data_IF_907879454356
#
_entry.id   IF_907879454356
#
_cell.length_a   1.000
_cell.length_b   1.000
_cell.length_c   1.000
_cell.angle_alpha   90.00
_cell.angle_beta   90.00
_cell.angle_gamma   90.00
#
_symmetry.space_group_name_H-M   'P 1'
#
loop_
_entity.id
_entity.type
_entity.pdbx_description
1 polymer ?
#
# COMPACT_ATOMS: atom_id res chain seq x y z
N UNK A 1 10.14 -11.33 14.33
CA UNK A 1 10.42 -10.42 15.23
C UNK A 1 12.04 -10.74 15.17
N UNK A 2 13.05 -9.75 15.62
CA UNK A 2 14.22 -9.07 15.64
C UNK A 2 15.19 -10.14 16.39
N UNK A 3 14.69 -10.76 17.54
CA UNK A 3 15.05 -11.43 18.96
C UNK A 3 14.34 -12.79 19.15
N UNK A 4 12.92 -13.18 18.22
CA UNK A 4 12.37 -14.55 18.37
C UNK A 4 11.96 -15.04 17.04
N UNK A 5 13.12 -15.51 16.41
CA UNK A 5 13.42 -16.18 15.34
C UNK A 5 11.75 -17.57 14.92
N UNK A 6 11.40 -18.07 14.43
CA UNK A 6 10.74 -19.03 13.98
C UNK A 6 10.83 -19.39 12.47
N UNK A 7 11.35 -20.83 12.22
CA UNK A 7 10.89 -21.00 11.26
C UNK A 7 10.25 -20.96 10.07
N UNK A 8 9.75 -20.68 8.53
CA UNK A 8 8.92 -20.26 8.06
C UNK A 8 8.11 -21.62 7.92
N UNK A 9 8.79 -22.52 7.37
CA UNK A 9 7.95 -23.74 7.37
C UNK A 9 7.01 -24.47 9.17
N UNK A 10 7.23 -23.98 9.99
CA UNK A 10 6.32 -23.99 11.15
C UNK A 10 5.51 -22.79 11.22
N UNK A 11 5.43 -22.12 10.26
CA UNK A 11 4.29 -21.24 9.85
C UNK A 11 3.32 -21.63 9.30
N UNK A 12 4.07 -22.32 7.90
CA UNK A 12 3.39 -22.86 6.88
C UNK A 12 2.42 -24.28 7.72
N UNK A 13 3.23 -24.65 8.65
CA UNK A 13 2.46 -25.82 9.09
C UNK A 13 1.25 -25.46 10.20
N UNK A 14 1.58 -24.63 11.03
CA UNK A 14 0.27 -23.81 11.79
C UNK A 14 -0.45 -23.66 10.91
N UNK A 15 -0.46 -22.73 9.99
CA UNK A 15 -1.27 -22.06 9.19
C UNK A 15 -2.52 -23.26 8.12
N UNK A 16 -1.69 -24.60 7.86
CA UNK A 16 -2.74 -25.85 7.59
C UNK A 16 -1.67 -26.99 6.45
N UNK A 17 -0.78 -26.48 6.32
CA UNK A 17 0.29 -27.08 6.11
C UNK A 17 1.35 -28.25 6.30
N UNK A 18 0.47 -29.15 7.37
CA UNK A 18 1.07 -29.82 7.82
C UNK A 18 2.09 -30.80 7.23
N UNK A 19 1.97 -31.80 5.83
CA UNK A 19 2.85 -32.42 5.61
C UNK A 19 4.10 -31.62 4.38
N UNK A 20 5.40 -31.95 4.76
CA UNK A 20 6.40 -32.32 3.66
C UNK A 20 5.99 -32.11 3.01
N UNK A 21 5.54 -32.71 2.15
CA UNK A 21 5.33 -33.00 0.29
C UNK A 21 4.21 -31.86 0.48
N UNK A 22 3.23 -31.62 0.74
CA UNK A 22 2.27 -30.25 0.66
C UNK A 22 3.18 -29.09 0.84
N UNK A 23 4.17 -28.91 1.48
CA UNK A 23 5.01 -27.39 1.88
C UNK A 23 6.03 -27.66 0.70
N UNK A 24 6.39 -28.59 -0.01
CA UNK A 24 7.31 -28.96 -1.08
C UNK A 24 6.27 -28.61 -2.30
N UNK A 25 5.25 -29.14 -2.55
CA UNK A 25 4.22 -28.64 -4.09
C UNK A 25 4.01 -27.35 -4.39
N UNK A 26 3.50 -26.62 -2.96
CA UNK A 26 3.71 -25.57 -3.04
C UNK A 26 4.59 -24.14 -3.89
N UNK A 27 5.96 -24.81 -3.15
CA UNK A 27 6.99 -23.87 -4.14
C UNK A 27 8.31 -24.72 -4.97
N UNK A 28 7.67 -25.67 -5.07
CA UNK A 28 7.48 -26.29 -6.66
C UNK A 28 9.48 -27.03 -6.00
N UNK A 29 9.17 -27.65 -5.15
CA UNK A 29 11.06 -28.20 -4.57
C UNK A 29 11.61 -27.68 -4.62
N UNK A 30 11.77 -25.62 -4.01
CA UNK A 30 12.81 -24.89 -3.53
C UNK A 30 13.58 -25.56 -2.82
N UNK A 31 14.86 -25.38 -2.88
CA UNK A 31 16.05 -25.80 -2.17
C UNK A 31 16.34 -24.83 -0.88
N UNK A 32 15.48 -23.74 -0.82
CA UNK A 32 16.17 -22.75 0.15
C UNK A 32 14.78 -23.53 1.73
N UNK A 33 13.28 -23.48 0.99
CA UNK A 33 12.98 -24.45 1.84
C UNK A 33 12.94 -25.53 2.39
N UNK A 34 13.51 -26.27 1.52
CA UNK A 34 14.18 -28.01 2.16
C UNK A 34 15.05 -28.03 3.08
N UNK A 35 16.31 -26.94 2.52
CA UNK A 35 17.17 -26.27 4.06
C UNK A 35 16.34 -25.97 5.09
N UNK A 36 15.37 -25.18 4.92
CA UNK A 36 14.68 -24.84 6.36
C UNK A 36 13.98 -25.38 6.86
N UNK A 37 13.67 -26.78 6.25
CA UNK A 37 12.60 -28.12 6.46
C UNK A 37 13.78 -28.96 7.37
N UNK A 38 14.88 -28.83 6.99
CA UNK A 38 15.75 -30.28 7.81
C UNK A 38 16.41 -29.51 8.87
N UNK A 39 15.89 -27.68 9.30
CA UNK A 39 16.16 -27.64 10.68
C UNK A 39 15.29 -26.90 11.15
N UNK A 40 14.08 -27.14 10.74
CA UNK A 40 12.65 -27.60 11.58
C UNK A 40 12.39 -28.82 12.15
N UNK A 41 12.71 -28.14 13.68
CA UNK A 41 11.95 -29.52 14.25
C UNK A 41 10.15 -29.67 14.61
N UNK A 42 9.49 -29.08 14.06
CA UNK A 42 8.08 -29.31 14.32
C UNK A 42 7.93 -30.18 12.71
N UNK A 43 6.86 -31.90 13.19
CA UNK A 43 6.59 -32.34 12.33
C UNK A 43 5.17 -32.25 11.47
N UNK A 44 4.00 -31.50 12.56
CA UNK A 44 2.68 -31.50 12.42
C UNK A 44 2.73 -30.18 12.63
N UNK A 45 1.02 -30.13 12.29
CA UNK A 45 0.41 -28.50 12.44
C UNK A 45 -0.10 -28.40 13.69
N UNK A 46 0.13 -29.27 14.83
CA UNK A 46 0.28 -28.86 15.79
C UNK A 46 1.30 -28.74 16.58
N UNK A 47 2.16 -29.11 16.12
CA UNK A 47 3.82 -29.00 16.57
C UNK A 47 4.28 -27.62 16.43
N UNK A 48 3.94 -27.11 15.06
CA UNK A 48 4.06 -25.67 14.00
C UNK A 48 3.17 -24.53 15.42
N UNK A 49 1.98 -24.86 16.05
CA UNK A 49 1.29 -24.04 16.47
C UNK A 49 1.83 -23.92 17.67
N UNK A 50 2.43 -24.84 18.58
CA UNK A 50 2.88 -24.73 19.92
C UNK A 50 4.81 -24.43 19.86
N UNK A 51 5.49 -24.68 18.67
CA UNK A 51 6.27 -23.57 18.24
C UNK A 51 6.24 -21.89 18.61
N UNK A 52 5.13 -21.36 17.64
CA UNK A 52 4.60 -20.11 17.68
C UNK A 52 4.42 -19.64 19.26
N UNK A 53 3.50 -20.13 19.28
CA UNK A 53 2.86 -20.11 21.15
C UNK A 53 4.05 -20.09 22.34
N UNK A 54 4.78 -20.72 22.20
CA UNK A 54 6.10 -21.28 23.03
C UNK A 54 6.88 -19.80 23.01
N UNK A 55 7.12 -19.28 21.66
CA UNK A 55 7.55 -18.17 21.15
C UNK A 55 7.11 -16.57 22.02
N UNK A 56 6.02 -17.12 21.41
CA UNK A 56 4.86 -15.85 21.94
C UNK A 56 5.00 -15.39 23.11
N UNK A 57 4.43 -16.77 23.82
CA UNK A 57 4.38 -16.57 25.76
C UNK A 57 4.99 -17.37 26.04
N UNK A 58 6.23 -17.36 26.30
CA UNK A 58 7.56 -17.75 27.04
C UNK A 58 6.69 -18.21 28.93
N UNK A 59 6.83 -19.40 28.98
CA UNK A 59 6.96 -19.71 30.41
C UNK A 59 5.15 -19.74 30.85
N UNK A 60 4.41 -19.66 29.61
CA UNK A 60 2.93 -20.40 29.92
C UNK A 60 2.89 -22.35 29.68
N UNK A 61 1.69 -22.94 30.07
CA UNK A 61 1.98 -24.13 29.91
C UNK A 61 1.37 -24.40 28.19
N UNK A 62 1.87 -25.29 27.60
CA UNK A 62 1.81 -25.75 26.39
C UNK A 62 0.18 -26.66 26.06
N UNK A 63 -0.58 -25.97 25.52
CA UNK A 63 -1.93 -26.58 25.03
C UNK A 63 -1.92 -26.19 23.59
N UNK A 64 -2.43 -27.19 22.58
CA UNK A 64 -2.60 -27.11 21.45
C UNK A 64 -3.58 -26.08 21.17
N UNK A 65 -4.74 -26.11 21.66
CA UNK A 65 -6.48 -25.41 21.71
C UNK A 65 -5.87 -24.03 22.09
N UNK A 66 -5.04 -23.62 23.67
CA UNK A 66 -4.87 -22.01 23.50
C UNK A 66 -3.56 -21.79 22.81
N UNK A 67 -2.96 -22.65 21.82
CA UNK A 67 -2.03 -22.17 20.89
C UNK A 67 -2.80 -21.54 19.51
N UNK A 68 -3.47 -22.49 18.97
CA UNK A 68 -4.95 -21.92 17.95
C UNK A 68 -5.50 -21.33 18.36
N UNK A 69 -6.32 -20.90 19.25
CA UNK A 69 -7.26 -19.92 19.72
C UNK A 69 -5.97 -18.67 19.31
N UNK A 70 -4.79 -18.86 20.11
CA UNK A 70 -4.16 -17.56 20.38
C UNK A 70 -3.34 -16.99 18.66
N UNK A 71 -3.04 -18.09 17.75
CA UNK A 71 -3.11 -18.02 16.82
C UNK A 71 -4.24 -17.36 15.27
N UNK A 72 -5.67 -18.03 15.59
CA UNK A 72 -6.20 -17.92 15.11
C UNK A 72 -6.92 -16.07 15.27
N UNK A 73 -6.99 -15.72 16.70
CA UNK A 73 -6.79 -14.63 17.02
C UNK A 73 -6.34 -13.70 16.69
N UNK A 74 -4.92 -13.75 16.09
CA UNK A 74 -3.94 -12.77 15.84
C UNK A 74 -4.06 -12.51 14.37
N UNK A 75 -4.36 -13.42 13.38
CA UNK A 75 -4.20 -13.11 11.89
C UNK A 75 -5.51 -13.53 11.49
N UNK A 76 -6.15 -14.19 12.03
CA UNK A 76 -7.78 -14.41 10.73
C UNK A 76 -8.64 -13.83 11.99
N UNK A 77 -9.07 -13.63 13.08
CA UNK A 77 -10.03 -13.02 13.47
C UNK A 77 -10.34 -11.58 13.11
N UNK A 78 -11.60 -11.28 12.07
CA UNK A 78 -12.08 -9.98 11.60
C UNK A 78 -12.22 -8.96 12.90
N UNK A 79 -12.92 -9.32 13.64
CA UNK A 79 -12.73 -8.56 15.38
C UNK A 79 -11.51 -8.05 16.20
N UNK A 80 -10.28 -8.68 15.56
CA UNK A 80 -8.77 -8.53 16.44
C UNK A 80 -7.96 -7.89 15.36
N UNK A 81 -8.05 -8.44 14.10
CA UNK A 81 -7.15 -8.04 12.92
C UNK A 81 -8.04 -7.83 11.62
N UNK A 82 -7.76 -5.82 11.76
CA UNK A 82 -8.23 -5.65 10.40
C UNK A 82 -7.61 -4.24 10.08
N UNK A 83 -7.09 -4.72 8.87
CA UNK A 83 -6.11 -3.67 8.20
C UNK A 83 -6.90 -3.14 7.21
N UNK A 84 -8.53 -2.70 7.44
CA UNK A 84 -9.18 -1.86 6.36
C UNK A 84 -8.83 -2.37 5.03
N UNK A 85 -10.11 -1.43 4.23
CA UNK A 85 -9.57 -2.07 2.73
C UNK A 85 -9.05 -1.43 1.82
N UNK A 86 -8.12 -0.72 2.48
CA UNK A 86 -6.85 -0.02 2.06
C UNK A 86 -5.32 -1.24 2.21
N UNK A 87 -5.55 -1.88 3.05
CA UNK A 87 -4.35 -2.95 3.30
C UNK A 87 -4.53 -4.30 2.70
N UNK A 88 -6.26 -4.34 2.09
CA UNK A 88 -6.21 -5.77 1.34
C UNK A 88 -6.03 -5.36 -0.12
N UNK A 89 -6.47 -3.99 -0.54
CA UNK A 89 -5.72 -3.33 -1.58
C UNK A 89 -4.64 -3.56 -1.90
N UNK A 90 -3.55 -2.87 -0.78
CA UNK A 90 -1.88 -2.91 -0.98
C UNK A 90 -1.30 -4.50 -1.32
N UNK A 91 -1.99 -5.63 -0.48
CA UNK A 91 -1.95 -6.71 -0.35
C UNK A 91 -1.95 -7.16 -1.75
N UNK A 92 -3.49 -7.03 -2.13
CA UNK A 92 -3.82 -8.01 -3.76
C UNK A 92 -2.92 -7.21 -4.68
N UNK A 93 -2.95 -5.67 -5.00
CA UNK A 93 -1.62 -4.74 -5.48
C UNK A 93 -0.17 -5.79 -5.49
N UNK A 94 0.47 -5.78 -4.60
CA UNK A 94 1.66 -6.40 -4.38
C UNK A 94 1.58 -7.96 -4.88
N UNK A 95 0.81 -8.34 -4.28
CA UNK A 95 0.54 -10.47 -4.56
C UNK A 95 0.19 -10.49 -5.73
N UNK A 96 -0.53 -9.58 -6.76
CA UNK A 96 -0.86 -9.86 -8.21
C UNK A 96 0.54 -10.33 -8.56
N UNK A 97 0.26 -11.35 -9.86
CA UNK A 97 0.88 -12.05 -11.08
C UNK A 97 1.83 -10.75 -11.76
N UNK A 98 0.95 -9.44 -12.43
CA UNK A 98 1.43 -8.96 -13.11
C UNK A 98 2.72 -8.30 -12.93
N UNK A 99 2.94 -7.92 -11.73
CA UNK A 99 4.42 -7.18 -11.48
C UNK A 99 5.50 -8.01 -11.53
N UNK A 100 5.15 -9.42 -11.59
CA UNK A 100 6.24 -10.50 -11.72
C UNK A 100 6.34 -11.40 -12.77
N UNK A 101 5.12 -11.00 -13.92
CA UNK A 101 4.72 -11.42 -14.85
C UNK A 101 5.56 -10.74 -16.25
N UNK A 102 4.98 -9.55 -15.98
CA UNK A 102 5.18 -8.60 -17.31
C UNK A 102 6.51 -8.81 -17.63
N UNK A 103 6.83 -8.68 -19.06
CA UNK A 103 7.95 -9.07 -20.04
C UNK A 103 8.89 -9.89 -19.39
N UNK A 104 8.40 -11.14 -18.86
CA UNK A 104 9.31 -12.16 -18.73
C UNK A 104 8.54 -13.32 -19.25
N UNK A 105 9.57 -14.38 -19.80
CA UNK A 105 9.20 -15.83 -20.46
C UNK A 105 8.46 -16.80 -19.84
N UNK A 106 7.54 -17.34 -20.19
CA UNK A 106 6.56 -18.29 -19.74
C UNK A 106 7.80 -19.72 -19.40
N UNK A 107 7.74 -20.47 -18.91
CA UNK A 107 8.81 -21.80 -17.87
C UNK A 107 7.76 -23.06 -18.32
N UNK A 108 6.43 -22.72 -18.61
CA UNK A 108 5.63 -23.76 -18.90
C UNK A 108 4.64 -23.56 -20.00
N UNK A 109 3.63 -24.57 -20.40
CA UNK A 109 2.72 -23.89 -21.24
C UNK A 109 1.57 -23.77 -20.23
N UNK A 110 1.21 -22.32 -20.33
CA UNK A 110 -0.27 -21.86 -19.43
C UNK A 110 -1.69 -22.38 -20.51
N UNK A 111 -2.20 -23.16 -19.25
CA UNK A 111 -3.60 -23.77 -19.77
C UNK A 111 -4.91 -22.89 -18.65
N UNK A 112 -5.79 -23.32 -19.67
CA UNK A 112 -7.19 -22.36 -19.14
C UNK A 112 -7.46 -23.40 -17.72
N UNK A 113 -7.91 -23.00 -16.54
CA UNK A 113 -8.22 -23.84 -15.87
C UNK A 113 -9.29 -24.24 -16.10
N UNK A 114 -10.78 -23.72 -16.63
CA UNK A 114 -12.13 -24.27 -17.04
C UNK A 114 -12.58 -25.15 -17.97
N UNK A 115 -11.48 -24.72 -19.38
CA UNK A 115 -11.37 -25.94 -19.85
C UNK A 115 -10.51 -26.48 -20.65
N UNK A 116 -8.89 -26.19 -20.30
CA UNK A 116 -8.28 -26.99 -20.49
C UNK A 116 -7.36 -26.37 -21.61
N UNK A 117 -7.76 -25.47 -22.52
CA UNK A 117 -7.48 -24.87 -23.74
C UNK A 117 -6.02 -24.19 -23.51
N UNK A 118 -4.94 -24.62 -24.44
CA UNK A 118 -3.79 -23.61 -24.28
C UNK A 118 -3.92 -22.26 -24.47
N UNK A 119 -3.62 -20.97 -23.42
CA UNK A 119 -3.46 -20.04 -23.29
C UNK A 119 -2.21 -19.47 -24.08
N UNK A 120 -0.95 -19.82 -23.65
CA UNK A 120 0.04 -19.43 -24.06
C UNK A 120 0.89 -20.35 -24.08
N UNK A 121 1.58 -21.01 -25.07
CA UNK A 121 2.78 -21.71 -25.07
C UNK A 121 4.21 -21.14 -23.85
N UNK A 122 4.97 -22.82 -23.61
CA UNK A 122 6.30 -22.25 -22.95
C UNK A 122 7.27 -21.83 -23.79
N UNK A 123 7.69 -20.33 -23.60
CA UNK A 123 8.91 -19.57 -24.39
C UNK A 123 8.08 -18.12 -24.74
N UNK A 124 6.65 -18.18 -24.58
CA UNK A 124 5.93 -16.84 -24.81
C UNK A 124 6.29 -15.90 -23.82
N UNK A 125 7.01 -14.66 -24.18
CA UNK A 125 6.87 -13.67 -23.69
C UNK A 125 5.56 -13.19 -22.77
N UNK A 126 5.31 -13.22 -21.26
CA UNK A 126 4.00 -12.39 -21.02
C UNK A 126 3.74 -10.69 -21.45
N UNK A 127 3.08 -10.37 -22.43
CA UNK A 127 2.73 -9.10 -22.33
C UNK A 127 1.34 -8.53 -21.44
N UNK A 128 0.93 -7.31 -22.03
CA UNK A 128 0.02 -6.44 -20.92
C UNK A 128 -1.81 -7.46 -21.01
N UNK A 129 -1.76 -7.85 -22.36
CA UNK A 129 -2.96 -8.58 -22.54
C UNK A 129 -3.00 -9.90 -22.02
N UNK A 130 -2.36 -10.74 -21.95
CA UNK A 130 -1.87 -12.13 -21.34
C UNK A 130 -2.18 -11.89 -20.24
N UNK A 131 -1.63 -10.76 -19.77
CA UNK A 131 -1.49 -10.30 -18.14
C UNK A 131 -2.99 -10.37 -17.51
N UNK A 132 -3.75 -9.82 -18.31
CA UNK A 132 -5.16 -9.35 -18.25
C UNK A 132 -5.81 -10.74 -18.52
N UNK A 133 -5.80 -11.16 -19.42
CA UNK A 133 -6.57 -12.81 -19.23
C UNK A 133 -6.23 -13.31 -17.73
N UNK A 134 -4.91 -13.65 -17.32
CA UNK A 134 -4.72 -14.70 -16.41
C UNK A 134 -5.36 -14.47 -15.09
N UNK A 135 -5.15 -12.82 -14.80
CA UNK A 135 -5.81 -12.31 -14.00
C UNK A 135 -7.25 -12.52 -14.00
N UNK A 136 -8.11 -12.62 -15.20
CA UNK A 136 -9.65 -12.73 -15.59
C UNK A 136 -10.04 -14.33 -14.88
N UNK A 137 -8.90 -14.47 -15.38
CA UNK A 137 -9.13 -16.18 -15.12
C UNK A 137 -8.50 -16.70 -13.80
N UNK A 138 -8.43 -16.02 -13.17
CA UNK A 138 -7.71 -15.97 -11.52
C UNK A 138 -6.84 -16.91 -11.28
N UNK A 139 -5.95 -16.95 -12.43
CA UNK A 139 -5.11 -18.63 -12.53
C UNK A 139 -3.85 -17.83 -11.19
N UNK A 140 -3.62 -19.04 -10.16
CA UNK A 140 -3.03 -18.42 -9.08
C UNK A 140 -1.77 -18.50 -8.84
N UNK A 141 -0.96 -19.47 -10.04
CA UNK A 141 0.16 -20.07 -10.53
C UNK A 141 0.74 -20.12 -11.70
N UNK A 142 1.58 -19.63 -12.03
CA UNK A 142 2.53 -19.60 -13.33
C UNK A 142 3.84 -19.92 -12.54
N UNK A 143 4.68 -20.30 -13.95
CA UNK A 143 6.02 -20.28 -13.91
C UNK A 143 6.62 -19.39 -15.05
N UNK A 144 7.41 -18.80 -14.60
CA UNK A 144 8.20 -18.22 -15.29
C UNK A 144 9.93 -18.33 -15.71
N UNK A 145 10.71 -17.91 -16.23
CA UNK A 145 12.29 -17.55 -16.20
C UNK A 145 12.34 -16.17 -15.69
N UNK A 146 13.69 -16.62 -14.96
CA UNK A 146 13.88 -14.96 -14.49
C UNK A 146 15.47 -14.81 -15.27
N UNK A 147 16.11 -13.77 -15.47
CA UNK A 147 17.04 -12.93 -16.00
C UNK A 147 18.01 -13.86 -15.70
N UNK A 148 18.89 -14.87 -14.77
CA UNK A 148 19.52 -16.02 -15.17
C UNK A 148 19.11 -17.62 -15.55
N UNK A 149 17.88 -17.12 -16.31
CA UNK A 149 17.58 -18.01 -17.07
C UNK A 149 16.99 -19.50 -15.73
N UNK A 150 16.40 -19.48 -15.14
CA UNK A 150 16.14 -20.19 -14.21
C UNK A 150 14.56 -20.15 -13.54
N UNK A 151 14.05 -21.15 -13.99
CA UNK A 151 12.35 -21.36 -13.57
C UNK A 151 12.30 -21.11 -12.56
N UNK A 152 10.93 -19.71 -11.92
CA UNK A 152 10.43 -19.86 -10.73
C UNK A 152 9.10 -19.62 -10.76
N UNK A 153 8.22 -20.16 -9.84
CA UNK A 153 7.06 -20.53 -9.30
C UNK A 153 6.48 -19.02 -8.97
N UNK A 154 6.02 -18.20 -9.80
CA UNK A 154 4.98 -17.07 -9.15
C UNK A 154 3.56 -17.73 -8.64
N UNK A 155 3.35 -17.01 -7.71
CA UNK A 155 1.91 -17.17 -6.48
C UNK A 155 1.29 -15.93 -6.27
N UNK A 156 0.19 -15.82 -6.79
CA UNK A 156 -1.21 -15.08 -6.73
C UNK A 156 -1.65 -15.70 -4.87
N UNK A 157 -2.42 -14.47 -4.27
CA UNK A 157 -3.60 -14.74 -3.32
C UNK A 157 -4.52 -14.64 -4.22
N UNK A 158 -5.07 -14.80 -5.27
CA UNK A 158 -6.26 -14.69 -5.50
C UNK A 158 -7.17 -13.64 -5.96
N UNK A 159 -6.47 -12.49 -5.66
CA UNK A 159 -7.55 -11.29 -5.68
C UNK A 159 -8.52 -11.34 -5.19
N UNK A 160 -8.61 -11.63 -3.37
CA UNK A 160 -9.28 -11.58 -2.16
C UNK A 160 -9.90 -10.56 -2.60
N UNK A 161 -11.40 -10.40 -2.42
CA UNK A 161 -12.37 -9.33 -2.27
C UNK A 161 -12.14 -8.68 -1.01
N UNK A 162 -12.39 -6.88 -1.38
CA UNK A 162 -12.09 -5.66 -0.46
C UNK A 162 -12.44 -5.83 0.61
N UNK A 163 -13.47 -6.60 1.31
CA UNK A 163 -14.57 -6.75 2.14
C UNK A 163 -13.86 -7.79 3.17
N UNK A 164 -13.34 -8.57 2.90
CA UNK A 164 -12.10 -9.41 3.91
C UNK A 164 -10.68 -8.35 4.45
N UNK A 165 -11.14 -8.04 5.42
CA UNK A 165 -9.95 -7.04 5.83
C UNK A 165 -8.64 -7.96 6.88
N UNK A 166 -9.04 -9.04 7.29
CA UNK A 166 -8.32 -10.13 7.99
C UNK A 166 -7.11 -10.46 7.00
N UNK A 167 -5.77 -11.12 7.11
CA UNK A 167 -5.51 -11.95 6.40
C UNK A 167 -6.01 -13.64 5.94
N UNK A 168 -5.38 -14.32 4.99
CA UNK A 168 -5.85 -15.08 4.95
C UNK A 168 -4.80 -16.24 4.20
N UNK A 169 -4.90 -17.45 4.49
CA UNK A 169 -4.03 -18.63 4.44
C UNK A 169 -3.35 -18.29 2.60
N UNK A 170 -3.80 -17.98 1.74
CA UNK A 170 -3.37 -17.51 0.59
C UNK A 170 -2.62 -16.48 0.27
N UNK A 171 -3.01 -15.30 0.96
CA UNK A 171 -1.96 -14.30 1.64
C UNK A 171 -0.53 -15.01 2.16
N UNK A 172 -0.20 -15.79 3.17
CA UNK A 172 1.10 -16.22 3.71
C UNK A 172 1.79 -16.80 2.66
N UNK A 173 0.77 -17.62 2.64
CA UNK A 173 2.01 -18.88 1.11
C UNK A 173 1.86 -17.52 0.00
N UNK A 174 0.93 -16.54 -0.38
CA UNK A 174 2.09 -16.30 -1.80
C UNK A 174 2.97 -14.76 -0.99
N UNK A 175 3.07 -14.58 0.00
CA UNK A 175 3.96 -13.52 0.68
C UNK A 175 5.07 -14.51 0.41
N UNK A 176 5.18 -15.33 1.35
CA UNK A 176 6.39 -16.31 0.68
C UNK A 176 6.86 -16.50 -0.63
N UNK A 177 6.20 -17.05 -1.22
CA UNK A 177 6.62 -17.02 -2.53
C UNK A 177 6.88 -15.73 -3.19
N UNK A 178 6.34 -14.73 -2.96
CA UNK A 178 6.82 -13.44 -3.41
C UNK A 178 8.50 -13.43 -2.65
N UNK A 179 8.35 -13.40 -1.53
CA UNK A 179 10.12 -13.20 -1.40
C UNK A 179 10.94 -14.23 -1.51
N UNK A 180 10.46 -15.87 -1.88
CA UNK A 180 11.91 -16.72 -2.79
C UNK A 180 11.57 -15.50 -4.05
N UNK A 181 10.81 -14.94 -4.94
CA UNK A 181 10.59 -14.84 -6.18
C UNK A 181 12.08 -13.34 -5.99
N UNK A 182 11.55 -12.93 -4.87
CA UNK A 182 12.44 -11.30 -4.71
C UNK A 182 13.93 -11.85 -4.46
N UNK A 183 14.22 -13.15 -4.15
CA UNK A 183 16.07 -13.63 -4.30
C UNK A 183 16.26 -14.23 -4.97
N UNK A 184 14.96 -14.29 -6.65
CA UNK A 184 16.15 -14.93 -7.40
C UNK A 184 15.49 -13.29 -8.69
N UNK A 185 15.29 -12.78 -7.89
CA UNK A 185 15.37 -10.98 -9.07
C UNK A 185 14.11 -10.74 -9.54
N UNK A 186 13.02 -11.37 -9.26
CA UNK A 186 11.33 -11.64 -10.20
C UNK A 186 10.62 -10.17 -8.94
N UNK A 187 10.40 -9.35 -9.39
CA UNK A 187 9.57 -8.38 -8.08
C UNK A 187 10.35 -7.14 -7.93
N UNK A 188 9.72 -6.40 -7.09
CA UNK A 188 10.73 -5.62 -6.83
C UNK A 188 10.49 -5.06 -5.08
N UNK A 189 11.35 -4.95 -4.44
CA UNK A 189 11.49 -4.16 -3.18
C UNK A 189 10.48 -2.67 -2.92
N UNK A 190 9.56 -2.67 -2.37
CA UNK A 190 9.28 -1.45 -1.73
C UNK A 190 10.06 -0.61 -1.15
N UNK A 191 10.10 1.04 -1.60
CA UNK A 191 10.37 2.04 -1.20
C UNK A 191 9.67 2.31 -0.09
N UNK A 192 10.04 2.72 0.93
CA UNK A 192 9.34 2.79 2.05
C UNK A 192 8.57 4.58 1.87
N UNK A 193 9.47 5.49 1.37
CA UNK A 193 9.27 7.07 1.39
C UNK A 193 8.18 7.61 -0.11
N UNK A 194 8.18 6.24 -0.84
CA UNK A 194 7.46 6.34 -2.04
C UNK A 194 5.68 6.31 -1.88
N UNK A 195 5.39 7.64 -2.27
CA UNK A 195 4.01 8.25 -1.86
C UNK A 195 2.61 7.23 -2.45
N UNK A 196 3.09 6.27 -3.40
CA UNK A 196 2.56 4.46 -3.18
C UNK A 196 2.14 3.68 -1.83
N UNK A 197 3.09 4.17 -0.92
CA UNK A 197 3.33 3.36 0.05
C UNK A 197 3.26 4.07 1.43
N UNK A 198 2.81 5.46 1.28
CA UNK A 198 2.90 6.48 2.43
C UNK A 198 1.56 7.05 1.56
N UNK A 199 0.65 7.13 2.58
CA UNK A 199 -1.22 7.41 2.54
C UNK A 199 -1.45 8.12 3.48
N UNK A 200 -2.37 9.31 3.21
CA UNK A 200 -2.78 10.14 4.11
C UNK A 200 -4.13 9.43 5.00
N UNK A 201 -4.27 10.05 6.15
CA UNK A 201 -5.25 9.30 7.03
C UNK A 201 -5.76 11.38 7.03
N UNK A 202 -7.53 10.93 6.31
CA UNK A 202 -7.63 12.80 6.39
C UNK A 202 -8.74 12.82 8.07
N UNK A 203 -9.40 14.12 8.21
CA UNK A 203 -10.00 14.37 9.55
C UNK A 203 -10.97 13.07 9.48
N UNK A 204 -11.92 12.54 8.62
CA UNK A 204 -13.12 11.73 8.92
C UNK A 204 -12.49 10.37 9.10
N UNK A 205 -11.25 9.97 8.28
CA UNK A 205 -10.91 8.72 9.37
C UNK A 205 -10.15 8.27 10.74
N UNK A 206 -9.59 9.97 11.01
CA UNK A 206 -9.48 10.37 12.39
C UNK A 206 -10.20 10.31 13.63
N UNK A 207 -11.61 10.89 12.72
CA UNK A 207 -12.79 11.21 13.81
C UNK A 207 -13.13 9.47 13.75
N UNK A 208 -13.70 8.87 12.87
CA UNK A 208 -14.11 7.44 13.23
C UNK A 208 -13.08 6.57 13.87
N UNK A 209 -12.06 6.38 14.26
CA UNK A 209 -11.09 5.91 14.88
C UNK A 209 -11.44 6.58 16.64
N UNK A 210 -11.75 7.65 16.86
CA UNK A 210 -11.74 8.20 18.04
C UNK A 210 -13.27 8.05 18.43
N UNK A 211 -14.38 8.03 17.52
CA UNK A 211 -15.53 7.61 18.07
C UNK A 211 -15.52 6.14 18.03
N UNK A 212 -15.02 5.18 17.65
CA UNK A 212 -14.85 3.57 17.37
C UNK A 212 -14.30 3.64 19.07
N UNK A 213 -12.96 4.02 19.44
CA UNK A 213 -12.43 3.54 20.61
C UNK A 213 -13.30 4.41 21.69
N UNK A 214 -14.37 5.23 21.46
CA UNK A 214 -15.59 5.55 22.32
C UNK A 214 -16.80 4.68 22.55
N UNK A 215 -16.94 3.90 21.14
CA UNK A 215 -18.20 3.04 21.37
C UNK A 215 -17.69 1.81 22.27
N UNK A 216 -16.54 1.31 22.07
CA UNK A 216 -15.73 0.10 22.53
C UNK A 216 -15.88 0.22 23.90
N UNK A 217 -15.41 1.55 24.38
CA UNK A 217 -15.21 2.22 26.50
C UNK A 217 -16.84 2.02 26.46
N UNK A 218 -18.04 2.44 25.75
CA UNK A 218 -18.92 2.44 26.24
C UNK A 218 -19.59 0.47 26.18
N UNK A 219 -19.30 0.18 25.35
CA UNK A 219 -20.05 -1.30 25.36
C UNK A 219 -18.84 -2.47 26.13
N UNK A 220 -17.91 -1.66 26.88
CA UNK A 220 -17.24 -2.68 27.89
C UNK A 220 -17.93 -2.42 28.96
N UNK A 221 -18.51 -0.93 28.92
CA UNK A 221 -19.16 -0.78 30.11
C UNK A 221 -20.65 -0.98 30.48
N UNK A 222 -21.55 -1.51 29.04
CA UNK A 222 -22.87 -1.79 29.19
C UNK A 222 -22.61 -3.26 29.52
N UNK A 223 -21.63 -4.05 28.65
CA UNK A 223 -21.41 -5.63 29.17
C UNK A 223 -21.39 -5.58 30.60
N UNK A 224 -20.15 -4.70 31.54
CA UNK A 224 -20.11 -5.20 32.63
C UNK A 224 -21.38 -4.73 33.52
N UNK A 225 -22.33 -3.87 33.40
CA UNK A 225 -23.84 -3.35 33.80
C UNK A 225 -24.50 -4.51 33.83
N UNK A 226 -24.53 -4.95 32.85
CA UNK A 226 -25.37 -6.45 32.15
C UNK A 226 -25.03 -7.54 33.45
N UNK A 227 -23.60 -7.98 33.42
CA UNK A 227 -23.40 -8.96 34.08
C UNK A 227 -24.09 -8.73 35.65
N UNK A 228 -24.95 -7.10 36.29
CA UNK A 228 -24.23 -6.66 37.48
C UNK A 228 -25.90 -6.57 38.07
N UNK A 229 -26.64 -5.97 36.75
CA UNK A 229 -27.84 -6.04 36.96
C UNK A 229 -29.70 -7.17 36.83
N UNK A 230 -30.34 -6.92 37.36
CA UNK A 230 -31.21 -7.75 37.74
C UNK A 230 -31.84 -7.60 35.94
N UNK A 231 -31.97 -9.03 35.15
CA UNK A 231 -32.68 -8.79 34.05
C UNK A 231 -33.87 -8.33 34.21
N UNK A 232 -34.31 -8.92 34.32
CA UNK A 232 -36.12 -8.44 34.72
C UNK A 232 -36.62 -6.84 34.56
N UNK A 233 -35.35 -5.92 35.00
CA UNK A 233 -35.48 -4.33 34.96
C UNK A 233 -34.86 -3.72 34.71
N UNK A 234 -33.89 -4.05 33.53
CA UNK A 234 -33.02 -3.48 32.75
C UNK A 234 -33.64 -2.79 31.50
N UNK A 235 -33.44 -1.50 31.32
CA UNK A 235 -33.98 -0.97 30.07
C UNK A 235 -32.78 -0.21 29.64
N UNK A 236 -32.45 -0.09 28.46
CA UNK A 236 -31.61 -0.05 27.38
C UNK A 236 -30.84 1.57 27.60
N UNK A 237 -32.11 2.44 28.10
CA UNK A 237 -31.35 4.15 28.64
C UNK A 237 -30.49 3.60 30.36
N UNK A 238 -30.97 2.71 30.70
CA UNK A 238 -29.95 2.51 32.45
C UNK A 238 -28.70 1.85 31.90
N UNK A 239 -28.64 1.22 30.85
CA UNK A 239 -27.45 0.54 30.59
C UNK A 239 -26.12 1.42 29.63
N UNK A 240 -27.16 2.43 28.88
CA UNK A 240 -26.25 3.17 27.86
C UNK A 240 -25.53 4.36 28.30
N UNK A 241 -24.60 4.88 28.61
CA UNK A 241 -23.91 5.80 29.17
C UNK A 241 -23.08 6.44 28.16
N UNK A 242 -23.28 7.69 27.54
CA UNK A 242 -23.07 8.65 26.38
C UNK A 242 -21.54 9.23 26.83
N UNK A 243 -21.09 9.10 27.57
CA UNK A 243 -19.73 9.82 28.59
C UNK A 243 -18.15 8.90 27.45
N UNK A 244 -18.58 8.11 27.76
CA UNK A 244 -16.93 7.45 27.29
C UNK A 244 -16.79 8.37 25.52
N UNK A 245 -17.71 8.02 25.01
CA UNK A 245 -17.97 8.58 23.36
C UNK A 245 -17.50 9.95 22.96
N UNK A 246 -18.65 10.78 24.07
CA UNK A 246 -17.90 12.69 24.00
C UNK A 246 -16.98 12.04 25.09
N UNK A 247 -15.86 12.09 25.95
CA UNK A 247 -15.20 11.91 26.15
C UNK A 247 -13.68 11.63 25.54
N UNK A 248 -13.98 10.63 23.90
CA UNK A 248 -13.01 10.28 23.34
C UNK A 248 -12.47 11.51 22.05
N UNK A 249 -13.88 11.63 21.76
CA UNK A 249 -14.27 13.33 20.47
C UNK A 249 -13.71 14.47 21.60
N UNK A 250 -13.80 14.72 22.59
CA UNK A 250 -13.35 15.87 23.88
C UNK A 250 -11.83 16.00 22.97
N UNK A 251 -11.32 14.50 23.80
CA UNK A 251 -10.08 14.18 23.87
C UNK A 251 -9.23 14.50 22.29
N UNK A 252 -9.90 14.13 21.17
CA UNK A 252 -8.87 14.60 20.11
C UNK A 252 -8.98 15.92 20.05
N UNK A 253 -10.16 16.93 19.79
CA UNK A 253 -10.22 18.05 19.55
C UNK A 253 -9.60 19.15 20.61
N UNK A 254 -9.51 18.81 21.96
CA UNK A 254 -8.63 19.23 22.94
C UNK A 254 -6.99 18.79 23.08
N UNK A 255 -6.66 17.73 22.78
CA UNK A 255 -5.11 17.68 23.23
C UNK A 255 -4.27 16.44 21.81
N UNK A 256 -5.47 16.16 21.16
CA UNK A 256 -4.57 16.03 19.50
C UNK A 256 -3.54 17.06 19.19
N UNK A 257 -1.89 16.98 18.68
CA UNK A 257 -1.54 17.56 17.99
C UNK A 257 -1.59 18.00 16.54
N UNK A 258 -2.47 17.17 15.98
CA UNK A 258 -3.18 16.97 14.10
C UNK A 258 -4.53 18.30 14.70
N UNK A 259 -5.04 18.24 15.84
CA UNK A 259 -6.28 19.34 15.96
C UNK A 259 -5.12 20.86 16.25
N UNK A 260 -5.45 21.83 15.90
CA UNK A 260 -4.67 23.24 15.63
C UNK A 260 -5.58 24.38 15.60
N UNK A 261 -5.08 25.44 16.88
CA UNK A 261 -5.81 26.42 15.89
C UNK A 261 -5.85 26.71 14.46
N UNK A 262 -6.79 27.51 13.68
CA UNK A 262 -6.84 27.68 12.61
C UNK A 262 -6.02 29.06 12.31
N UNK A 263 -4.99 28.81 11.19
CA UNK A 263 -4.34 30.38 10.63
C UNK A 263 -5.40 31.53 10.01
N UNK A 264 -6.26 32.30 10.64
CA UNK A 264 -7.24 33.26 10.10
C UNK A 264 -6.77 34.67 9.79
N UNK A 265 -5.52 34.89 9.38
CA UNK A 265 -4.74 36.09 9.25
C UNK A 265 -5.38 36.70 7.59
N UNK A 266 -5.97 35.98 6.92
CA UNK A 266 -6.08 35.65 5.68
C UNK A 266 -6.95 35.02 5.07
N UNK A 267 -7.47 34.79 3.79
CA UNK A 267 -8.22 33.54 3.42
C UNK A 267 -7.21 32.45 2.50
N UNK A 268 -6.09 33.44 2.19
CA UNK A 268 -4.72 31.92 1.80
C UNK A 268 -4.29 31.36 2.97
N UNK A 269 -4.17 31.78 3.94
CA UNK A 269 -4.15 31.44 5.27
C UNK A 269 -4.88 30.47 5.70
N UNK A 270 -6.10 30.54 5.86
CA UNK A 270 -6.76 29.51 5.56
C UNK A 270 -6.86 27.94 4.88
N UNK A 271 -6.95 28.29 3.96
CA UNK A 271 -6.60 27.63 2.16
C UNK A 271 -5.41 26.69 2.73
N UNK A 272 -4.01 27.72 3.05
CA UNK A 272 -3.16 26.78 3.20
C UNK A 272 -2.81 25.80 4.85
N UNK A 273 -3.56 26.43 5.64
CA UNK A 273 -3.62 25.40 7.11
C UNK A 273 -4.27 24.29 6.92
N UNK A 274 -5.56 24.22 6.26
CA UNK A 274 -6.66 23.01 5.57
C UNK A 274 -5.73 22.23 4.68
N UNK A 275 -5.01 22.49 3.68
CA UNK A 275 -3.97 21.75 2.56
C UNK A 275 -3.08 21.11 3.50
N UNK A 276 -2.33 21.15 4.69
CA UNK A 276 -1.06 20.86 5.54
C UNK A 276 -1.49 19.35 5.70
N UNK A 277 0.20 18.94 4.97
CA UNK A 277 0.13 17.45 5.40
C UNK A 277 1.07 17.04 6.42
N UNK A 278 0.88 16.34 7.49
CA UNK A 278 2.33 16.39 8.99
C UNK A 278 2.56 14.76 8.78
N UNK A 279 3.61 14.31 8.92
CA UNK A 279 4.23 13.48 9.26
C UNK A 279 3.90 12.84 10.37
N UNK A 280 3.82 13.66 11.67
CA UNK A 280 4.32 13.57 12.68
C UNK A 280 2.69 13.40 13.41
N UNK A 281 2.76 12.92 14.84
CA UNK A 281 0.96 12.55 15.27
C UNK A 281 1.22 11.47 15.55
N UNK A 282 -0.60 10.62 16.11
CA UNK A 282 -0.77 9.34 16.34
C UNK A 282 -0.33 8.36 15.29
N UNK A 283 0.34 7.78 15.18
CA UNK A 283 0.58 6.25 14.43
C UNK A 283 1.66 6.96 12.92
N UNK A 284 1.93 8.45 13.20
CA UNK A 284 3.21 9.17 12.37
C UNK A 284 4.45 8.37 12.90
N UNK A 285 5.87 9.45 12.73
CA UNK A 285 6.49 9.63 13.44
C UNK A 285 6.65 10.59 14.55
N UNK A 286 8.00 10.75 15.24
CA UNK A 286 8.29 11.29 15.84
C UNK A 286 9.29 12.07 15.53
N UNK A 287 9.78 13.30 15.95
CA UNK A 287 10.65 14.35 15.19
C UNK A 287 12.19 13.58 15.46
N UNK A 288 12.08 12.83 16.73
CA UNK A 288 13.79 11.99 17.14
C UNK A 288 14.21 11.34 16.24
N UNK A 289 13.15 10.68 15.85
CA UNK A 289 13.55 9.34 15.23
C UNK A 289 12.83 9.58 13.22
N UNK A 290 12.75 10.54 13.12
CA UNK A 290 12.52 10.93 11.19
C UNK A 290 14.18 11.39 10.96
N UNK A 291 14.74 10.23 10.08
CA UNK A 291 16.07 10.09 9.75
C UNK A 291 16.05 11.46 8.08
N UNK A 292 17.13 11.54 8.09
CA UNK A 292 16.95 12.50 6.51
C UNK A 292 16.35 11.86 5.58
N UNK A 293 16.86 10.59 5.40
CA UNK A 293 15.91 10.25 3.99
C UNK A 293 14.19 10.81 3.94
N UNK A 294 13.78 10.66 5.02
CA UNK A 294 12.09 11.13 5.54
C UNK A 294 11.73 12.52 5.11
N UNK A 295 12.71 13.40 5.54
CA UNK A 295 12.82 14.98 5.57
C UNK A 295 13.20 15.29 3.77
N UNK A 296 13.79 14.29 3.00
CA UNK A 296 14.05 14.93 1.49
C UNK A 296 13.08 14.76 0.79
N UNK A 297 12.81 15.43 -0.42
CA UNK A 297 11.98 15.24 -1.42
C UNK A 297 12.62 14.14 -2.31
N UNK A 298 11.03 13.13 -2.29
CA UNK A 298 11.35 11.88 -3.22
C UNK A 298 10.61 12.11 -4.85
N UNK A 299 11.14 11.14 -5.86
CA UNK A 299 10.22 12.04 -7.24
C UNK A 299 9.14 11.81 -7.15
N UNK A 300 8.27 10.69 -5.98
CA UNK A 300 7.10 10.71 -6.31
C UNK A 300 6.06 11.64 -5.56
N UNK A 301 6.79 12.94 -5.11
CA UNK A 301 6.15 14.26 -4.16
C UNK A 301 5.81 14.94 -5.70
N UNK A 302 6.14 14.76 -7.00
CA UNK A 302 5.51 15.92 -8.42
C UNK A 302 4.02 15.85 -8.21
N UNK A 303 3.77 16.93 -8.55
CA UNK A 303 2.65 17.57 -8.56
C UNK A 303 1.48 16.79 -7.41
N UNK A 304 2.17 16.17 -6.16
CA UNK A 304 1.26 15.71 -4.98
C UNK A 304 1.69 16.69 -3.40
N UNK A 305 3.03 16.57 -3.22
CA UNK A 305 3.29 17.20 -2.08
C UNK A 305 4.15 18.56 -2.54
N UNK A 306 4.35 19.73 -2.31
CA UNK A 306 4.86 20.68 -2.58
C UNK A 306 6.60 20.43 -2.06
N UNK A 307 7.39 20.92 -3.29
CA UNK A 307 8.87 20.40 -2.75
C UNK A 307 9.16 22.05 -1.83
N UNK A 308 8.89 22.72 -1.72
CA UNK A 308 8.93 24.23 -1.29
C UNK A 308 8.73 24.88 -0.38
N UNK A 309 7.53 24.48 -0.01
CA UNK A 309 6.76 24.50 1.07
C UNK A 309 6.73 24.17 2.61
N UNK A 310 7.63 24.02 3.06
CA UNK A 310 7.95 23.27 4.19
C UNK A 310 8.83 24.16 5.61
N UNK A 311 8.46 24.22 6.36
CA UNK A 311 8.97 24.67 7.78
C UNK A 311 10.42 24.59 8.02
N UNK A 312 11.24 25.84 8.09
CA UNK A 312 12.45 25.66 8.44
C UNK A 312 12.71 25.44 9.59
N UNK A 313 13.76 24.67 10.19
CA UNK A 313 13.89 23.72 11.37
C UNK A 313 13.84 22.78 11.80
N UNK A 314 13.59 22.46 13.19
CA UNK A 314 13.54 20.47 13.88
C UNK A 314 12.49 19.67 12.54
N UNK A 315 11.07 20.78 11.82
CA UNK A 315 10.15 19.93 11.54
C UNK A 315 10.40 20.24 10.05
N UNK A 316 11.22 20.18 9.36
CA UNK A 316 11.64 20.58 7.87
C UNK A 316 11.72 19.23 7.45
N UNK A 317 10.99 18.82 6.41
CA UNK A 317 10.27 17.58 5.51
C UNK A 317 9.09 17.01 6.43
N UNK A 318 8.82 17.05 7.83
CA UNK A 318 7.76 16.71 8.26
C UNK A 318 6.55 17.14 8.25
N UNK A 319 6.56 18.43 7.66
CA UNK A 319 5.15 19.48 7.83
C UNK A 319 5.49 19.89 6.28
N UNK A 320 4.57 19.20 5.25
CA UNK A 320 4.43 19.70 3.71
C UNK A 320 3.03 20.53 3.08
N UNK A 321 2.93 20.99 2.25
CA UNK A 321 1.51 20.99 1.74
C UNK A 321 1.04 20.75 0.68
N UNK A 322 -0.02 20.05 0.29
CA UNK A 322 -0.68 19.71 -0.93
C UNK A 322 -0.48 20.30 -2.13
N UNK A 323 -0.12 19.94 -3.08
CA UNK A 323 0.29 20.52 -4.57
C UNK A 323 -1.64 20.88 -4.85
N UNK A 324 -1.03 21.95 -6.41
CA UNK A 324 -2.04 22.68 -6.61
C UNK A 324 -3.46 22.20 -6.90
N UNK A 325 -3.06 20.88 -7.92
CA UNK A 325 -4.14 19.84 -8.31
C UNK A 325 -4.33 18.55 -7.71
N UNK A 326 -3.27 18.36 -6.97
CA UNK A 326 -3.81 17.09 -6.01
C UNK A 326 -4.88 16.99 -5.48
N UNK A 327 -5.52 15.52 -5.33
CA UNK A 327 -6.44 15.28 -4.66
C UNK A 327 -5.89 13.66 -4.05
N UNK A 328 -6.91 13.73 -2.79
CA UNK A 328 -7.17 12.18 -1.97
C UNK A 328 -7.83 11.26 -2.94
N UNK A 329 -7.65 10.48 -2.90
CA UNK A 329 -8.25 9.06 -2.87
C UNK A 329 -8.98 8.39 -2.05
N UNK A 330 -9.91 7.67 -2.10
CA UNK A 330 -10.90 7.42 -1.68
C UNK A 330 -9.61 5.69 -0.47
N UNK A 331 -8.65 5.53 -0.90
CA UNK A 331 -7.85 4.75 -0.05
C UNK A 331 -7.03 5.64 0.95
N UNK A 332 -6.63 6.86 0.70
CA UNK A 332 -6.20 7.83 1.08
C UNK A 332 -4.82 8.36 0.54
N UNK A 333 -4.30 7.73 -0.61
CA UNK A 333 -3.35 8.06 -1.56
C UNK A 333 -3.75 9.25 -2.52
N UNK A 334 -2.44 10.16 -2.40
CA UNK A 334 -2.50 11.28 -3.07
C UNK A 334 -2.38 11.06 -4.56
N UNK A 335 -3.27 11.75 -5.34
CA UNK A 335 -3.45 11.57 -6.66
C UNK A 335 -2.99 12.77 -7.39
N UNK A 336 -2.51 12.71 -8.96
CA UNK A 336 -2.19 13.99 -9.45
C UNK A 336 -2.75 14.17 -10.94
N UNK A 337 -3.56 14.86 -11.37
CA UNK A 337 -4.12 15.05 -13.24
C UNK A 337 -2.97 14.89 -13.94
N UNK A 338 -3.13 14.33 -15.23
CA UNK A 338 -2.49 13.82 -16.61
C UNK A 338 -3.37 14.00 -17.47
N UNK A 339 -3.07 14.19 -18.62
CA UNK A 339 -4.16 14.21 -19.89
C UNK A 339 -3.19 13.44 -20.47
N UNK A 340 -4.27 12.55 -21.34
CA UNK A 340 -3.99 11.14 -21.87
C UNK A 340 -3.43 11.54 -23.15
N UNK A 341 -2.59 10.84 -23.65
CA UNK A 341 -2.11 11.33 -25.31
C UNK A 341 -2.51 10.09 -25.87
N UNK A 342 -3.20 10.27 -27.24
CA UNK A 342 -3.52 8.99 -28.24
C UNK A 342 -2.24 8.50 -28.74
N UNK A 343 -1.82 7.22 -28.68
CA UNK A 343 -0.76 6.76 -29.07
C UNK A 343 -0.67 6.70 -30.46
N UNK A 344 -1.81 6.44 -30.99
CA UNK A 344 -2.33 6.31 -32.69
C UNK A 344 -2.37 7.25 -33.48
N UNK A 345 -2.79 8.77 -33.19
CA UNK A 345 -2.66 9.97 -33.51
C UNK A 345 -1.51 10.59 -33.47
N UNK A 346 -0.64 10.62 -31.94
CA UNK A 346 0.09 11.32 -31.47
C UNK A 346 -0.18 12.96 -30.99
N UNK A 347 -1.74 12.26 -30.93
CA UNK A 347 -2.41 13.93 -29.56
C UNK A 347 -2.80 13.82 -28.40
N UNK A 348 -2.60 14.80 -27.73
CA UNK A 348 -2.55 14.83 -26.23
C UNK A 348 -4.24 15.42 -26.25
N UNK A 349 -4.70 14.75 -25.45
CA UNK A 349 -6.01 14.63 -25.89
C UNK A 349 -6.51 15.66 -24.66
N UNK A 350 -7.91 16.29 -24.22
CA UNK A 350 -8.33 16.77 -23.36
C UNK A 350 -8.56 16.02 -22.10
N UNK A 351 -8.81 14.60 -22.41
CA UNK A 351 -9.07 13.53 -21.40
C UNK A 351 -7.89 13.96 -19.96
N UNK A 352 -8.67 13.70 -18.84
CA UNK A 352 -8.20 14.00 -17.65
C UNK A 352 -8.08 12.56 -17.13
N UNK A 353 -6.86 12.22 -16.56
CA UNK A 353 -6.87 10.48 -15.62
C UNK A 353 -5.90 11.27 -14.54
N UNK A 354 -6.64 10.87 -13.54
CA UNK A 354 -5.65 11.10 -11.82
C UNK A 354 -5.08 9.67 -12.31
N UNK A 355 -3.89 10.05 -11.78
CA UNK A 355 -3.40 8.48 -11.43
C UNK A 355 -2.08 8.76 -10.07
N UNK A 356 -1.73 7.86 -9.16
CA UNK A 356 -1.52 7.35 -8.31
C UNK A 356 0.17 7.45 -8.30
N UNK A 357 0.60 7.28 -7.57
CA UNK A 357 2.55 7.15 -7.59
C UNK A 357 3.12 6.19 -8.54
N UNK A 358 2.39 5.07 -7.76
CA UNK A 358 2.43 3.57 -8.18
C UNK A 358 2.11 3.83 -9.32
N UNK A 359 0.80 4.07 -9.94
CA UNK A 359 0.56 4.01 -11.36
C UNK A 359 1.13 4.54 -12.55
N UNK A 360 1.49 5.96 -12.02
CA UNK A 360 2.74 6.94 -12.46
C UNK A 360 4.07 6.23 -13.25
N UNK A 361 4.34 5.88 -11.98
CA UNK A 361 5.89 4.63 -12.58
C UNK A 361 5.57 3.73 -13.93
N UNK A 362 4.49 3.28 -14.44
CA UNK A 362 4.48 2.39 -15.22
C UNK A 362 4.39 3.40 -16.57
N UNK A 363 4.38 4.40 -16.45
CA UNK A 363 4.25 5.47 -17.55
C UNK A 363 5.27 6.38 -17.73
N UNK A 364 5.55 7.00 -18.86
CA UNK A 364 6.28 7.94 -19.74
C UNK A 364 5.14 9.09 -19.89
N UNK A 365 5.88 10.43 -19.28
CA UNK A 365 4.33 11.65 -18.61
C UNK A 365 5.71 12.63 -19.32
N UNK A 366 5.24 13.22 -20.19
CA UNK A 366 5.47 14.63 -20.54
C UNK A 366 5.38 15.65 -19.76
N UNK A 367 6.09 16.49 -20.32
CA UNK A 367 6.27 17.57 -18.70
C UNK A 367 5.05 18.56 -19.81
N UNK A 368 4.68 19.63 -19.26
CA UNK A 368 3.53 20.82 -19.68
C UNK A 368 4.21 21.77 -20.54
N UNK A 369 5.11 22.14 -20.85
CA UNK A 369 5.63 23.02 -21.56
C UNK A 369 6.46 22.41 -22.84
N UNK A 370 6.23 21.01 -23.13
CA UNK A 370 6.29 20.50 -24.19
C UNK A 370 5.36 21.50 -25.64
N UNK A 371 6.18 21.71 -26.91
CA UNK A 371 5.46 22.66 -27.53
C UNK A 371 4.45 21.83 -28.58
N UNK A 372 3.13 22.25 -28.41
CA UNK A 372 2.12 21.48 -29.26
C UNK A 372 1.44 22.46 -30.41
N UNK A 373 1.06 21.51 -31.22
CA UNK A 373 0.46 22.44 -32.31
C UNK A 373 -1.11 22.68 -31.94
N UNK A 374 -2.06 23.26 -32.96
CA UNK A 374 -3.64 23.62 -33.03
C UNK A 374 -4.38 22.35 -32.61
N UNK A 375 -3.87 20.79 -32.98
CA UNK A 375 -4.15 20.05 -33.40
C UNK A 375 -3.82 18.90 -31.99
N UNK A 376 -2.64 19.65 -31.22
CA UNK A 376 -2.46 18.83 -29.57
C UNK A 376 -1.11 17.94 -30.25
N UNK A 377 -0.58 18.14 -31.46
CA UNK A 377 0.59 17.03 -31.38
C UNK A 377 1.76 17.72 -30.93
N UNK A 378 2.65 16.87 -30.69
CA UNK A 378 4.17 17.14 -30.53
C UNK A 378 4.68 18.02 -31.29
N UNK A 379 4.94 19.17 -31.41
CA UNK A 379 6.38 19.90 -32.80
C UNK A 379 7.52 19.01 -32.62
N UNK A 380 8.02 18.81 -31.58
CA UNK A 380 9.17 18.52 -31.46
C UNK A 380 9.58 16.74 -31.83
N UNK A 381 10.63 16.12 -32.45
CA UNK A 381 10.77 14.81 -32.87
C UNK A 381 10.88 14.04 -31.87
N UNK A 382 11.69 14.92 -30.36
CA UNK A 382 12.03 13.90 -29.19
C UNK A 382 11.27 14.89 -28.29
N UNK A 383 10.58 14.38 -27.20
CA UNK A 383 10.13 15.36 -26.38
C UNK A 383 10.77 14.97 -24.73
N UNK A 384 10.74 15.57 -24.15
CA UNK A 384 11.55 15.53 -22.93
C UNK A 384 10.35 14.89 -21.97
N UNK A 385 10.33 13.97 -21.35
CA UNK A 385 9.69 13.11 -20.56
C UNK A 385 10.13 12.81 -19.15
N UNK A 386 9.07 12.61 -18.20
CA UNK A 386 9.74 12.01 -16.79
C UNK A 386 9.11 10.38 -17.12
N UNK A 387 10.37 9.63 -16.03
CA UNK A 387 10.00 7.99 -16.18
C UNK A 387 10.50 7.70 -14.71
N UNK A 388 9.73 7.44 -13.70
CA UNK A 388 10.05 7.32 -12.71
C UNK A 388 10.96 8.42 -12.12
N UNK A 389 12.02 8.09 -11.67
CA UNK A 389 12.93 9.84 -11.06
C UNK A 389 14.40 10.43 -12.16
N UNK A 390 13.80 8.91 -13.63
CA UNK A 390 14.95 9.59 -14.48
C UNK A 390 14.28 10.59 -15.47
N UNK A 391 14.70 11.79 -15.97
CA UNK A 391 14.41 12.46 -17.25
C UNK A 391 14.96 11.86 -18.40
N UNK A 392 13.72 11.21 -19.62
CA UNK A 392 14.07 10.97 -20.90
C UNK A 392 13.72 11.58 -22.17
N UNK A 393 14.44 11.28 -22.76
CA UNK A 393 14.12 12.00 -24.28
C UNK A 393 13.55 10.60 -24.90
N UNK A 394 12.07 10.67 -25.44
CA UNK A 394 11.66 9.78 -26.08
C UNK A 394 11.25 10.03 -27.42
N UNK A 395 10.48 9.31 -28.58
CA UNK A 395 9.80 9.79 -29.72
C UNK A 395 8.34 10.14 -29.12
N UNK A 396 7.36 10.81 -29.83
CA UNK A 396 6.37 11.03 -29.53
C UNK A 396 5.38 9.64 -29.57
N UNK A 397 5.74 8.91 -29.84
CA UNK A 397 4.66 7.75 -30.02
C UNK A 397 4.72 7.12 -28.72
N UNK A 398 6.17 7.59 -28.07
CA UNK A 398 5.95 6.71 -26.47
C UNK A 398 5.35 6.87 -25.06
N UNK A 399 5.02 8.49 -25.44
CA UNK A 399 4.55 8.93 -24.39
C UNK A 399 2.88 8.95 -24.12
N UNK A 400 3.00 8.13 -22.70
CA UNK A 400 1.71 7.80 -22.48
C UNK A 400 0.66 8.75 -21.88
N UNK A 401 1.50 10.17 -21.41
CA UNK A 401 0.19 11.11 -20.77
C UNK A 401 1.50 12.33 -20.98
N UNK A 402 0.40 13.76 -20.47
CA UNK A 402 1.37 14.84 -20.24
C UNK A 402 0.44 15.46 -18.99
N UNK A 403 1.48 16.49 -18.32
CA UNK A 403 1.02 17.02 -17.11
C UNK A 403 0.36 18.41 -17.81
N UNK A 404 -0.66 18.56 -16.74
CA UNK A 404 -1.54 19.33 -16.84
C UNK A 404 -1.42 21.10 -16.93
N UNK A 405 -0.67 21.34 -16.08
CA UNK A 405 -0.11 22.57 -16.09
C UNK A 405 1.33 22.66 -15.37
N UNK A 406 2.59 23.64 -15.66
CA UNK A 406 3.78 23.63 -14.38
C UNK A 406 3.15 23.96 -13.02
N UNK A 407 2.29 24.49 -12.71
CA UNK A 407 1.23 25.12 -11.91
C UNK A 407 1.47 23.73 -10.70
N UNK A 408 1.43 22.27 -11.51
CA UNK A 408 0.84 21.04 -10.55
C UNK A 408 2.22 20.96 -9.85
N UNK A 409 3.13 21.36 -9.95
CA UNK A 409 4.28 20.58 -8.93
C UNK A 409 4.22 22.03 -7.77
N UNK A 410 4.31 22.57 -7.26
CA UNK A 410 3.36 23.35 -5.95
C UNK A 410 2.41 23.77 -5.34
N UNK A 411 2.27 24.25 -4.44
CA UNK A 411 1.44 24.63 -3.50
C UNK A 411 0.53 25.79 -3.94
N UNK A 412 -0.61 25.95 -3.68
CA UNK A 412 -1.31 27.36 -4.02
C UNK A 412 -0.91 28.40 -3.27
N UNK A 413 -0.22 28.61 -1.99
CA UNK A 413 0.69 29.66 -2.13
C UNK A 413 2.01 29.93 -2.84
N UNK A 414 2.54 28.69 -2.95
CA UNK A 414 3.73 28.89 -4.04
C UNK A 414 3.35 29.31 -5.21
N UNK A 415 2.48 28.87 -5.97
CA UNK A 415 1.97 29.31 -7.55
C UNK A 415 1.51 30.72 -7.26
N UNK A 416 1.20 31.53 -6.01
CA UNK A 416 1.19 33.07 -6.27
C UNK A 416 2.39 33.55 -6.63
N UNK A 417 3.46 33.04 -6.29
CA UNK A 417 4.88 33.79 -6.10
C UNK A 417 5.26 34.20 -7.40
N UNK A 418 4.95 35.85 -7.77
CA UNK A 418 5.74 36.18 -9.67
C UNK A 418 7.36 35.62 -9.52
N UNK A 419 7.48 35.57 -10.77
CA UNK A 419 8.55 34.98 -11.29
C UNK A 419 9.66 33.96 -10.73
N UNK A 420 8.74 32.76 -10.06
CA UNK A 420 9.03 31.98 -9.11
C UNK A 420 10.45 31.09 -9.71
N UNK A 421 10.27 30.57 -10.72
CA UNK A 421 11.51 30.43 -11.96
C UNK A 421 12.40 30.96 -11.99
N UNK A 422 13.31 32.12 -11.22
CA UNK A 422 14.03 33.10 -11.02
C UNK A 422 14.21 32.70 -9.37
N UNK A 423 14.10 31.99 -8.61
CA UNK A 423 14.05 32.13 -7.36
C UNK A 423 14.92 30.73 -6.06
N UNK A 424 15.75 30.92 -6.06
CA UNK A 424 15.92 30.18 -5.10
C UNK A 424 15.10 29.31 -4.21
N UNK A 425 15.03 27.80 -4.65
CA UNK A 425 14.14 27.47 -3.96
C UNK A 425 14.08 27.07 -2.61
N UNK A 426 15.47 27.77 -1.72
CA UNK A 426 15.88 27.97 -0.15
C UNK A 426 14.96 29.35 0.25
N UNK A 427 14.48 30.20 -0.34
CA UNK A 427 14.54 31.24 -0.23
C UNK A 427 12.97 31.91 -0.67
N UNK A 428 12.38 30.62 -1.24
CA UNK A 428 11.14 31.04 -2.07
C UNK A 428 9.77 31.01 -0.96
#
# INVERSE_FOLDING_TARGET
DRTRKIPVTALLRAVGYGAVNEIMELYDGDSRILNTLEKDHTDSREDGLLEIYKRLRPGEPLNVENARNLFESLFFDPKRYDFAKVGRYKINKKLSLRGRLLYNTLAEDLLNPDNGELLAAKGTVVDGALCKQIQELRIGRVKVFNQDGKACTVLSNGDIPLHVKHLTREDIVATIGYFLNLMDGLGSIDDIDHLGNRRLRSVGELLQNQFRIGLSRMERVVRERMTIQDVEAVTPQALINIRPVIAAIKEFFGSSQLSQFMDQTNPLAELTHKRRLSALGPGGLSRERAGFEVRDVHHSHYGRMCPIETPEGPNIGLIGSLSTYARINEYGFIETPYRRVDKENNVVTDEVVYLTADDEDEYIVAQANALLDEEGRFLSNRVTCRLRKDTVLVPPEEVDYMDVSPKQLVSVATALIPFLENDDANRA
#
